data_IF_730373129866
#
_entry.id   IF_730373129866
#
_cell.length_a   1.000
_cell.length_b   1.000
_cell.length_c   1.000
_cell.angle_alpha   90.00
_cell.angle_beta   90.00
_cell.angle_gamma   90.00
#
_symmetry.space_group_name_H-M   'P 1'
#
loop_
_entity.id
_entity.type
_entity.pdbx_description
1 polymer ?
#
# COMPACT_ATOMS: atom_id res chain seq x y z
N UNK A 1 51.90 31.60 26.21
CA UNK A 1 50.31 31.25 26.06
C UNK A 1 49.70 31.29 24.99
N UNK A 2 50.25 32.16 23.68
CA UNK A 2 49.94 32.67 22.62
C UNK A 2 50.50 31.16 21.44
N UNK A 3 51.17 31.14 21.61
CA UNK A 3 51.76 29.72 20.40
C UNK A 3 50.98 28.77 20.82
N UNK A 4 50.81 27.99 21.95
CA UNK A 4 50.01 26.91 22.38
C UNK A 4 48.77 27.37 21.90
N UNK A 5 47.79 28.71 22.04
CA UNK A 5 46.86 28.55 22.07
C UNK A 5 46.45 28.48 19.82
N UNK A 6 47.38 28.89 19.59
CA UNK A 6 48.00 29.36 17.99
C UNK A 6 48.41 27.76 17.07
N UNK A 7 48.56 26.82 17.97
CA UNK A 7 49.44 25.46 17.75
C UNK A 7 48.31 24.52 18.07
N UNK A 8 47.12 24.88 19.28
CA UNK A 8 45.84 24.43 18.96
C UNK A 8 44.57 24.55 18.22
N UNK A 9 44.66 25.59 17.58
CA UNK A 9 43.59 26.39 16.52
C UNK A 9 44.13 25.84 15.15
N UNK A 10 45.33 25.84 14.97
CA UNK A 10 45.72 25.23 13.51
C UNK A 10 45.39 23.51 13.80
N UNK A 11 45.78 22.74 14.95
CA UNK A 11 45.71 21.08 15.02
C UNK A 11 43.84 20.72 15.41
N UNK A 12 42.73 21.93 15.26
CA UNK A 12 41.38 21.96 15.77
C UNK A 12 41.09 22.35 13.61
N UNK A 13 41.57 23.10 12.87
CA UNK A 13 41.43 23.30 11.93
C UNK A 13 42.07 21.82 11.02
N UNK A 14 42.84 21.56 11.03
CA UNK A 14 43.33 20.07 10.49
C UNK A 14 42.52 19.20 10.73
N UNK A 15 41.86 18.72 12.20
CA UNK A 15 40.97 18.17 12.45
C UNK A 15 39.74 18.23 11.97
N UNK A 16 38.89 19.52 11.88
CA UNK A 16 37.78 19.20 10.93
C UNK A 16 37.71 19.24 9.54
N UNK A 17 39.16 19.56 8.87
CA UNK A 17 39.06 18.64 7.65
C UNK A 17 38.93 17.62 6.94
N UNK A 18 40.02 17.25 8.31
CA UNK A 18 40.02 15.19 8.08
C UNK A 18 38.75 14.98 8.42
N UNK A 19 38.42 15.61 9.44
CA UNK A 19 36.81 14.85 9.33
C UNK A 19 35.32 15.29 8.26
N UNK A 20 35.77 16.44 7.80
CA UNK A 20 35.17 16.72 6.43
C UNK A 20 35.53 15.92 5.36
N UNK A 21 36.85 15.86 5.28
CA UNK A 21 37.10 14.83 4.32
C UNK A 21 36.58 13.15 4.57
N UNK A 22 36.79 12.97 5.41
CA UNK A 22 36.30 11.56 5.90
C UNK A 22 34.73 11.59 5.55
N UNK A 23 33.79 12.59 5.78
CA UNK A 23 32.75 12.81 5.76
C UNK A 23 32.44 12.09 4.07
N UNK A 24 32.78 13.34 3.12
CA UNK A 24 32.90 13.16 2.25
C UNK A 24 33.18 12.04 1.21
N UNK A 25 34.59 11.32 1.66
CA UNK A 25 34.49 10.21 1.21
C UNK A 25 33.86 9.35 1.41
N UNK A 26 33.30 9.17 2.83
CA UNK A 26 32.18 8.20 3.27
C UNK A 26 31.07 8.66 2.26
N UNK A 27 30.31 9.59 2.40
CA UNK A 27 29.27 9.49 1.49
C UNK A 27 29.42 9.47 -0.12
N UNK A 28 30.25 9.76 -0.52
CA UNK A 28 30.68 9.14 -2.15
C UNK A 28 30.06 7.45 -2.13
N UNK A 29 31.46 6.95 -0.91
CA UNK A 29 31.54 5.50 -1.30
C UNK A 29 30.13 5.05 -0.81
N UNK A 30 29.31 5.42 0.13
CA UNK A 30 28.11 4.96 0.52
C UNK A 30 27.01 4.83 -0.37
N UNK A 31 26.95 6.40 -1.62
CA UNK A 31 25.93 6.15 -2.38
C UNK A 31 26.10 5.46 -3.41
N UNK A 32 27.81 5.16 -3.88
CA UNK A 32 27.84 4.57 -5.19
C UNK A 32 27.59 2.81 -4.97
N UNK A 33 27.88 2.26 -3.03
CA UNK A 33 27.74 1.42 -3.01
C UNK A 33 26.27 0.63 -3.13
N UNK A 34 25.21 1.64 -2.84
CA UNK A 34 24.16 1.30 -2.66
C UNK A 34 23.71 1.24 -4.09
N UNK A 35 23.66 2.40 -5.18
CA UNK A 35 23.88 2.37 -6.25
C UNK A 35 23.90 1.27 -6.92
N UNK A 36 25.06 1.09 -6.83
CA UNK A 36 25.85 -0.88 -7.21
C UNK A 36 24.56 -2.07 -6.94
N UNK A 37 24.06 -2.09 -5.57
CA UNK A 37 23.67 -2.94 -4.95
C UNK A 37 22.38 -2.96 -5.00
N UNK A 38 21.31 -1.64 -5.29
CA UNK A 38 20.30 -1.68 -6.20
C UNK A 38 19.97 -2.22 -7.48
N UNK A 39 20.99 -1.40 -8.18
CA UNK A 39 20.99 -1.86 -9.94
C UNK A 39 21.57 -3.45 -9.74
N UNK A 40 22.38 -4.09 -9.21
CA UNK A 40 22.44 -5.71 -9.23
C UNK A 40 20.96 -6.13 -9.17
N UNK A 41 20.58 -5.94 -8.41
CA UNK A 41 18.56 -5.98 -8.09
C UNK A 41 17.76 -6.03 -9.35
N UNK A 42 17.80 -4.57 -9.17
CA UNK A 42 16.97 -4.55 -10.13
C UNK A 42 17.51 -4.90 -11.80
N UNK A 43 18.28 -5.34 -12.09
CA UNK A 43 19.29 -6.21 -13.43
C UNK A 43 18.96 -7.25 -13.33
N UNK A 44 19.07 -8.06 -12.36
CA UNK A 44 18.59 -9.39 -12.23
C UNK A 44 17.30 -10.16 -13.19
N UNK A 45 17.62 -11.27 -13.79
CA UNK A 45 16.59 -11.67 -14.20
C UNK A 45 15.23 -12.07 -13.78
N UNK A 46 14.24 -11.64 -14.57
CA UNK A 46 12.90 -11.56 -14.24
C UNK A 46 12.81 -13.17 -14.34
N UNK A 47 11.92 -13.80 -12.82
CA UNK A 47 11.36 -14.94 -12.97
C UNK A 47 10.26 -15.63 -14.12
N UNK A 48 10.58 -16.67 -14.49
CA UNK A 48 8.96 -16.92 -15.12
C UNK A 48 7.91 -17.16 -14.51
N UNK A 49 6.79 -17.17 -14.57
CA UNK A 49 5.63 -17.71 -13.97
C UNK A 49 5.64 -18.97 -13.70
N UNK A 50 5.89 -19.62 -12.05
CA UNK A 50 5.66 -20.66 -11.78
C UNK A 50 4.14 -21.38 -11.79
N UNK A 51 4.48 -23.04 -11.24
CA UNK A 51 2.60 -23.49 -11.80
C UNK A 51 1.70 -23.34 -10.91
N UNK A 52 1.94 -21.89 -10.23
CA UNK A 52 0.54 -21.61 -8.71
C UNK A 52 -0.47 -21.36 -9.26
N UNK A 53 -1.15 -21.46 -9.19
CA UNK A 53 -2.63 -20.67 -9.43
C UNK A 53 -3.13 -19.32 -8.76
N UNK A 54 -3.46 -18.35 -9.48
CA UNK A 54 -3.59 -17.07 -9.06
C UNK A 54 -5.11 -16.93 -9.09
N UNK A 55 -5.39 -16.19 -7.73
CA UNK A 55 -6.87 -15.11 -8.37
C UNK A 55 -6.45 -14.09 -7.79
N UNK A 56 -7.07 -13.58 -9.26
CA UNK A 56 -6.86 -11.57 -9.14
C UNK A 56 -8.11 -11.16 -8.85
N UNK A 57 -8.07 -9.75 -8.09
CA UNK A 57 -8.60 -9.44 -7.34
C UNK A 57 -8.58 -7.83 -7.48
N UNK A 58 -9.70 -7.11 -7.89
CA UNK A 58 -9.58 -5.43 -8.16
C UNK A 58 -10.79 -4.82 -7.46
N UNK A 59 -11.18 -3.94 -6.91
CA UNK A 59 -11.79 -2.71 -6.78
C UNK A 59 -11.56 -1.45 -7.60
N UNK A 60 -12.55 -1.09 -8.23
CA UNK A 60 -13.07 0.17 -9.11
C UNK A 60 -13.78 1.20 -8.93
N UNK A 61 -13.26 2.25 -9.25
CA UNK A 61 -13.99 3.34 -8.89
C UNK A 61 -13.69 4.86 -10.26
N UNK A 62 -14.46 4.99 -10.83
CA UNK A 62 -14.21 6.43 -11.64
C UNK A 62 -12.78 6.38 -12.16
N UNK A 63 -12.15 5.73 -13.25
CA UNK A 63 -11.05 5.64 -13.75
C UNK A 63 -10.78 5.28 -15.19
N UNK A 64 -12.25 5.80 -16.05
CA UNK A 64 -12.01 5.12 -17.40
C UNK A 64 -10.63 5.62 -18.31
N UNK A 65 -10.20 6.56 -18.80
CA UNK A 65 -9.31 7.09 -18.75
C UNK A 65 -7.57 6.11 -18.72
N UNK A 66 -7.10 5.94 -17.31
CA UNK A 66 -6.34 4.63 -16.94
C UNK A 66 -6.58 3.34 -17.47
N UNK A 67 -8.17 3.35 -17.23
CA UNK A 67 -7.90 2.07 -17.33
C UNK A 67 -8.17 1.08 -18.96
N UNK A 68 -9.08 2.06 -19.57
CA UNK A 68 -9.18 1.89 -20.94
C UNK A 68 -7.40 1.71 -21.77
N UNK A 69 -6.53 2.91 -21.24
CA UNK A 69 -5.49 3.08 -22.09
C UNK A 69 -4.48 2.04 -21.32
N UNK A 70 -4.67 1.35 -19.88
CA UNK A 70 -3.40 0.99 -19.94
C UNK A 70 -3.40 -0.37 -18.66
N UNK A 71 -4.36 -0.39 -17.55
CA UNK A 71 -4.61 -1.44 -16.89
C UNK A 71 -6.03 -2.82 -17.57
N UNK A 72 -6.84 -2.42 -18.47
CA UNK A 72 -7.44 -3.15 -18.82
C UNK A 72 -6.71 -4.39 -19.50
N UNK A 73 -5.85 -3.79 -20.55
CA UNK A 73 -5.13 -4.72 -21.60
C UNK A 73 -3.92 -5.16 -20.46
N UNK A 74 -3.37 -4.67 -19.92
CA UNK A 74 -2.85 -5.54 -18.92
C UNK A 74 -2.84 -6.31 -17.90
N UNK A 75 -4.13 -5.94 -17.54
CA UNK A 75 -4.97 -7.71 -16.93
C UNK A 75 -5.08 -8.40 -17.71
N UNK A 76 -5.60 -8.30 -18.81
CA UNK A 76 -5.81 -8.96 -20.12
C UNK A 76 -4.43 -9.92 -20.54
N UNK A 77 -3.35 -9.45 -20.60
CA UNK A 77 -1.85 -9.79 -21.17
C UNK A 77 -1.79 -10.85 -20.04
N UNK A 78 -1.64 -10.40 -19.10
CA UNK A 78 -1.55 -10.72 -17.32
C UNK A 78 -2.21 -12.30 -17.49
N UNK A 79 -3.63 -11.91 -17.51
CA UNK A 79 -4.16 -13.27 -17.19
C UNK A 79 -3.91 -14.57 -18.50
N UNK A 80 -3.69 -13.92 -19.63
CA UNK A 80 -2.51 -14.61 -20.77
C UNK A 80 -1.51 -15.50 -20.55
N UNK A 81 -0.41 -14.93 -19.81
CA UNK A 81 0.47 -15.40 -19.85
C UNK A 81 1.03 -16.00 -18.54
N UNK A 82 -0.40 -16.14 -17.75
CA UNK A 82 -0.05 -17.05 -16.25
C UNK A 82 -0.88 -18.41 -17.14
N UNK A 83 -2.11 -17.97 -17.81
CA UNK A 83 -2.53 -18.87 -18.46
C UNK A 83 -3.97 -19.52 -18.03
N UNK A 84 -5.27 -20.07 -18.71
CA UNK A 84 -6.23 -19.66 -18.45
C UNK A 84 -6.94 -20.81 -17.32
N UNK A 85 -5.85 -21.58 -17.20
CA UNK A 85 -6.24 -23.38 -16.08
C UNK A 85 -5.71 -22.79 -14.70
N UNK A 86 -5.13 -21.77 -14.76
CA UNK A 86 -4.49 -21.06 -13.60
C UNK A 86 -4.65 -19.73 -13.07
N UNK A 87 -5.81 -19.01 -13.71
CA UNK A 87 -5.90 -17.76 -13.57
C UNK A 87 -7.78 -17.48 -13.40
N UNK A 88 -8.17 -17.03 -12.16
CA UNK A 88 -9.35 -16.87 -11.94
C UNK A 88 -9.39 -14.82 -12.08
N UNK A 89 -10.06 -14.29 -12.95
CA UNK A 89 -10.29 -12.75 -12.53
C UNK A 89 -11.71 -12.39 -11.89
N UNK A 90 -11.44 -11.34 -10.41
CA UNK A 90 -12.39 -11.03 -9.96
C UNK A 90 -12.58 -9.82 -9.82
N UNK A 91 -13.11 -8.94 -10.42
CA UNK A 91 -13.55 -7.30 -10.33
C UNK A 91 -14.89 -7.50 -9.58
N UNK A 92 -15.16 -5.79 -8.94
CA UNK A 92 -16.20 -5.05 -8.39
C UNK A 92 -15.78 -4.02 -8.86
N UNK A 93 -16.49 -3.30 -9.29
CA UNK A 93 -16.88 -1.64 -10.01
C UNK A 93 -18.27 -1.66 -9.17
N UNK A 94 -17.53 -0.09 -8.31
CA UNK A 94 -18.52 0.48 -7.25
C UNK A 94 -19.55 1.85 -8.00
N UNK A 95 -20.13 1.52 -8.91
CA UNK A 95 -20.82 2.61 -9.30
C UNK A 95 -20.02 3.48 -9.71
N UNK A 96 -19.63 3.59 -10.74
CA UNK A 96 -18.42 4.88 -11.35
C UNK A 96 -19.21 6.33 -11.93
N UNK A 97 -18.80 7.13 -11.64
CA UNK A 97 -19.59 7.90 -12.65
C UNK A 97 -18.91 8.68 -14.27
N UNK A 98 -18.23 7.51 -14.97
CA UNK A 98 -17.96 8.11 -15.95
C UNK A 98 -17.84 6.74 -16.65
N UNK A 99 -17.69 6.20 -17.72
CA UNK A 99 -17.30 4.91 -18.66
C UNK A 99 -16.22 3.69 -18.38
N UNK A 100 -16.32 3.69 -17.04
CA UNK A 100 -15.41 2.29 -16.24
C UNK A 100 -16.00 0.85 -16.66
N UNK A 101 -17.68 1.28 -16.44
CA UNK A 101 -18.16 0.29 -16.68
C UNK A 101 -18.23 -0.32 -18.41
N UNK A 102 -17.79 0.48 -19.14
CA UNK A 102 -17.83 0.37 -20.83
C UNK A 102 -16.64 -0.20 -21.04
N UNK A 103 -15.47 0.21 -20.19
CA UNK A 103 -14.22 -0.17 -20.57
C UNK A 103 -14.16 -2.09 -19.69
N UNK A 104 -15.08 -1.99 -18.55
CA UNK A 104 -14.67 -3.32 -17.74
C UNK A 104 -15.58 -4.52 -18.98
N UNK A 105 -17.15 -4.03 -19.63
CA UNK A 105 -17.53 -4.76 -20.42
C UNK A 105 -16.74 -5.11 -21.79
N UNK A 106 -15.76 -4.78 -22.37
CA UNK A 106 -14.86 -4.98 -23.10
C UNK A 106 -13.70 -5.91 -22.99
N UNK A 107 -13.20 -5.61 -21.28
CA UNK A 107 -12.25 -6.59 -20.84
C UNK A 107 -13.13 -7.66 -20.49
N UNK A 108 -13.86 -8.01 -19.99
CA UNK A 108 -15.18 -8.94 -19.72
C UNK A 108 -15.03 -10.24 -21.21
N UNK A 109 -15.58 -9.23 -22.39
CA UNK A 109 -15.41 -9.77 -23.84
C UNK A 109 -14.15 -10.55 -24.06
N UNK A 110 -12.67 -9.94 -24.13
CA UNK A 110 -11.50 -10.17 -24.38
C UNK A 110 -11.30 -11.40 -23.32
N UNK A 111 -11.78 -11.55 -22.20
CA UNK A 111 -10.79 -12.51 -21.33
C UNK A 111 -12.14 -13.78 -21.47
N UNK A 112 -13.08 -13.62 -21.83
CA UNK A 112 -14.54 -14.72 -22.50
C UNK A 112 -13.55 -15.52 -24.04
N UNK A 113 -13.18 -14.29 -24.88
CA UNK A 113 -12.56 -15.09 -26.06
C UNK A 113 -11.51 -15.71 -25.73
N UNK A 114 -10.48 -15.37 -24.52
CA UNK A 114 -9.28 -16.34 -24.14
C UNK A 114 -9.95 -16.88 -23.06
N UNK A 115 -10.78 -17.48 -23.19
CA UNK A 115 -11.25 -18.74 -22.29
C UNK A 115 -10.72 -18.20 -20.96
N UNK A 116 -10.46 -17.62 -20.14
CA UNK A 116 -10.59 -16.94 -19.04
C UNK A 116 -11.36 -16.47 -18.33
N UNK A 117 -11.55 -17.61 -17.43
CA UNK A 117 -12.33 -17.22 -15.86
C UNK A 117 -12.23 -16.24 -15.52
N UNK A 118 -13.97 -15.59 -15.15
CA UNK A 118 -13.73 -14.38 -14.46
C UNK A 118 -15.17 -14.08 -13.47
N UNK A 119 -14.90 -13.23 -13.04
CA UNK A 119 -16.66 -12.33 -12.50
C UNK A 119 -16.20 -11.12 -12.20
N UNK A 120 -16.99 -10.30 -13.24
CA UNK A 120 -16.71 -8.49 -13.58
C UNK A 120 -18.23 -8.47 -12.79
N UNK A 121 -18.67 -7.73 -11.19
CA UNK A 121 -19.56 -6.95 -10.78
C UNK A 121 -19.62 -5.58 -11.78
N UNK A 122 -20.58 -4.99 -12.39
CA UNK A 122 -20.87 -3.79 -12.38
C UNK A 122 -22.12 -2.82 -11.13
N UNK A 123 -21.44 -2.77 -10.29
CA UNK A 123 -22.63 -1.93 -9.40
C UNK A 123 -22.97 -0.82 -9.77
N UNK A 124 -24.62 -0.94 -9.95
CA UNK A 124 -25.74 0.60 -10.36
C UNK A 124 -25.57 0.93 -8.90
N UNK A 125 -25.46 1.24 -7.74
CA UNK A 125 -25.26 1.64 -6.53
C UNK A 125 -24.33 2.84 -6.64
N UNK A 126 -24.21 4.01 -6.96
CA UNK A 126 -23.88 5.20 -7.37
C UNK A 126 -22.60 5.64 -5.23
N UNK A 127 -21.66 6.08 -5.18
CA UNK A 127 -21.27 6.74 -4.40
C UNK A 127 -22.58 8.03 -3.39
N UNK A 128 -23.65 8.30 -4.46
CA UNK A 128 -24.41 8.96 -3.99
C UNK A 128 -25.41 8.24 -3.25
N UNK A 129 -25.85 7.41 -3.88
CA UNK A 129 -26.89 6.53 -2.92
C UNK A 129 -26.03 5.61 -1.99
N UNK A 130 -24.94 5.69 -1.70
CA UNK A 130 -24.53 5.19 -0.67
C UNK A 130 -24.50 6.08 0.31
N UNK A 131 -24.04 7.27 0.20
CA UNK A 131 -24.18 8.22 0.86
C UNK A 131 -25.07 8.43 1.70
N UNK A 132 -26.80 8.86 0.48
CA UNK A 132 -27.97 9.58 1.04
C UNK A 132 -28.62 8.55 1.60
N UNK A 133 -28.54 7.19 1.39
CA UNK A 133 -29.08 6.15 2.01
C UNK A 133 -29.36 6.63 3.77
N UNK A 134 -30.79 5.39 4.63
CA UNK A 134 -30.14 5.50 6.16
C UNK A 134 -29.20 4.99 6.38
N UNK A 135 -28.76 5.74 7.81
CA UNK A 135 -27.37 5.05 8.50
C UNK A 135 -27.73 3.91 8.78
N UNK A 136 -27.13 2.59 8.11
CA UNK A 136 -26.82 1.71 8.50
C UNK A 136 -26.97 1.37 10.14
N UNK A 137 -26.76 0.28 10.53
CA UNK A 137 -26.30 -0.18 12.04
C UNK A 137 -24.75 -0.04 12.63
N UNK A 138 -24.02 -0.63 11.66
CA UNK A 138 -22.57 -0.27 11.70
C UNK A 138 -21.97 0.38 10.47
N UNK A 139 -20.88 1.12 10.68
CA UNK A 139 -20.18 1.58 9.15
C UNK A 139 -20.33 2.70 9.12
N UNK A 140 -21.15 3.62 9.94
CA UNK A 140 -21.48 4.95 10.00
C UNK A 140 -21.13 5.61 11.31
N UNK A 141 -20.69 7.29 11.11
CA UNK A 141 -20.37 7.62 12.11
C UNK A 141 -21.15 9.29 11.84
N UNK A 142 -21.20 10.39 13.04
CA UNK A 142 -21.33 11.34 12.79
C UNK A 142 -20.14 12.37 12.69
N UNK A 143 -20.49 13.10 11.82
CA UNK A 143 -19.58 14.50 12.04
C UNK A 143 -19.10 15.17 13.26
N UNK A 144 -17.75 15.31 13.47
CA UNK A 144 -17.40 15.35 14.72
C UNK A 144 -17.79 17.06 14.96
N UNK A 145 -17.10 17.88 13.82
CA UNK A 145 -17.32 19.68 12.95
C UNK A 145 -17.85 19.81 11.90
N UNK A 146 -18.31 20.85 11.43
CA UNK A 146 -18.82 21.09 10.65
C UNK A 146 -17.82 21.43 9.85
N UNK A 147 -17.94 20.90 8.38
CA UNK A 147 -16.62 20.88 7.66
C UNK A 147 -17.05 21.09 6.05
N UNK A 148 -15.91 21.81 5.32
CA UNK A 148 -16.49 22.05 4.08
C UNK A 148 -15.99 21.37 3.35
N UNK A 149 -16.35 20.80 1.84
CA UNK A 149 -15.63 20.12 1.02
C UNK A 149 -15.82 20.40 -0.23
N UNK A 150 -14.61 19.89 -1.21
CA UNK A 150 -14.70 20.49 -2.73
C UNK A 150 -16.29 19.58 -3.50
N UNK A 151 -16.93 20.36 -4.18
CA UNK A 151 -17.46 20.14 -4.80
C UNK A 151 -17.02 19.76 -6.58
N UNK A 152 -16.64 20.37 -6.89
CA UNK A 152 -15.83 20.79 -8.20
C UNK A 152 -14.48 21.57 -7.92
N UNK A 153 -13.98 22.11 -9.20
CA UNK A 153 -12.59 22.86 -9.10
C UNK A 153 -12.95 24.42 -8.44
N UNK A 154 -14.22 24.88 -8.34
CA UNK A 154 -14.98 26.12 -8.05
C UNK A 154 -16.06 26.00 -7.13
N UNK A 155 -16.51 25.04 -6.78
CA UNK A 155 -18.09 25.17 -5.81
C UNK A 155 -17.65 23.85 -4.35
N UNK A 156 -17.99 24.41 -3.12
CA UNK A 156 -17.90 23.35 -2.18
C UNK A 156 -19.14 23.31 -1.67
N UNK A 157 -19.49 21.75 -0.92
CA UNK A 157 -20.54 22.03 0.19
C UNK A 157 -20.20 21.52 1.44
N UNK A 158 -20.82 21.73 2.19
CA UNK A 158 -20.47 21.29 3.73
C UNK A 158 -21.77 20.77 4.24
N UNK A 159 -20.60 19.61 5.68
CA UNK A 159 -21.82 18.44 6.14
C UNK A 159 -21.71 19.36 7.70
N UNK A 160 -22.88 19.55 8.21
CA UNK A 160 -22.61 20.09 9.55
C UNK A 160 -22.66 19.20 10.77
N UNK A 161 -21.92 19.67 11.92
CA UNK A 161 -22.05 18.71 12.99
C UNK A 161 -23.19 17.52 13.50
N UNK A 162 -23.23 16.80 13.78
CA UNK A 162 -23.59 15.83 13.88
C UNK A 162 -24.80 15.09 12.25
N UNK A 163 -24.40 15.33 11.54
CA UNK A 163 -24.43 14.89 10.29
C UNK A 163 -24.06 13.15 10.07
N UNK A 164 -24.66 12.67 10.05
CA UNK A 164 -24.29 10.68 9.91
C UNK A 164 -23.70 11.05 8.12
N UNK A 165 -22.65 10.11 8.49
CA UNK A 165 -21.62 9.98 6.56
C UNK A 165 -21.42 8.41 7.30
N UNK A 166 -21.27 7.67 6.04
CA UNK A 166 -20.77 6.23 5.77
C UNK A 166 -19.41 6.51 6.23
N UNK A 167 -18.43 5.61 6.77
CA UNK A 167 -17.25 5.70 7.18
C UNK A 167 -16.48 5.17 5.75
N UNK A 168 -15.56 5.73 5.30
CA UNK A 168 -14.98 4.76 4.13
C UNK A 168 -14.45 3.82 4.37
N UNK A 169 -13.89 2.89 5.46
CA UNK A 169 -12.76 1.40 5.43
C UNK A 169 -14.03 0.73 5.46
N UNK A 170 -15.19 0.76 6.72
CA UNK A 170 -16.03 -0.38 6.02
C UNK A 170 -16.70 -0.48 5.25
N UNK A 171 -16.78 0.53 4.50
CA UNK A 171 -17.68 0.63 2.85
C UNK A 171 -16.27 -0.37 2.04
N UNK A 172 -15.05 0.43 2.17
CA UNK A 172 -13.69 -0.38 1.00
C UNK A 172 -14.04 -1.80 1.97
N UNK A 173 -13.91 -2.28 2.88
CA UNK A 173 -13.61 -2.97 3.30
C UNK A 173 -14.64 -4.49 2.66
N UNK A 174 -16.14 -4.11 2.80
CA UNK A 174 -17.14 -4.88 2.52
C UNK A 174 -16.98 -4.81 0.73
N UNK A 175 -17.04 -3.93 -0.07
CA UNK A 175 -16.23 -4.21 -1.59
C UNK A 175 -15.21 -4.96 -1.87
N UNK A 176 -14.40 -4.77 -0.75
CA UNK A 176 -13.16 -6.38 -1.15
C UNK A 176 -13.52 -7.23 -0.48
N UNK A 177 -14.45 -7.75 0.40
CA UNK A 177 -14.96 -8.96 0.65
C UNK A 177 -16.03 -9.37 -0.68
N UNK A 178 -16.44 -8.29 -1.05
CA UNK A 178 -18.10 -8.92 -2.13
C UNK A 178 -16.78 -9.17 -3.65
N UNK A 179 -15.58 -8.70 -3.72
CA UNK A 179 -14.85 -9.71 -5.23
C UNK A 179 -14.19 -10.13 -4.44
N UNK A 180 -14.18 -11.00 -3.13
CA UNK A 180 -13.68 -12.17 -2.59
C UNK A 180 -14.50 -13.62 -2.84
N UNK A 181 -16.02 -13.07 -2.87
CA UNK A 181 -16.76 -13.80 -2.78
C UNK A 181 -16.59 -15.55 -4.03
N UNK A 182 -16.07 -15.12 -4.98
CA UNK A 182 -16.33 -16.28 -6.41
C UNK A 182 -14.58 -16.91 -5.29
N UNK A 183 -14.02 -16.25 -5.00
CA UNK A 183 -12.74 -17.31 -4.38
C UNK A 183 -13.15 -18.67 -3.14
N UNK A 184 -14.19 -17.90 -2.25
CA UNK A 184 -15.11 -19.14 -1.52
C UNK A 184 -15.76 -20.07 -2.51
N UNK A 185 -16.99 -19.28 -2.99
CA UNK A 185 -17.74 -20.54 -4.15
C UNK A 185 -16.35 -21.51 -4.76
N UNK A 186 -15.32 -21.40 -5.03
CA UNK A 186 -14.45 -22.11 -5.81
C UNK A 186 -13.93 -22.98 -5.17
N UNK A 187 -13.95 -22.71 -3.84
CA UNK A 187 -13.25 -23.32 -2.99
C UNK A 187 -14.65 -24.80 -2.43
N UNK A 188 -15.54 -23.90 -2.04
CA UNK A 188 -16.48 -24.84 -2.17
C UNK A 188 -16.57 -25.66 -2.81
N UNK A 189 -16.54 -25.79 -4.37
CA UNK A 189 -16.89 -26.18 -5.29
C UNK A 189 -15.27 -27.33 -5.71
N UNK A 190 -14.61 -27.37 -4.79
CA UNK A 190 -13.58 -28.12 -4.51
C UNK A 190 -12.00 -27.47 -5.24
N UNK A 191 -12.03 -26.13 -5.59
CA UNK A 191 -10.75 -25.77 -6.30
C UNK A 191 -10.45 -24.54 -5.76
N UNK A 192 -9.14 -24.90 -5.61
CA UNK A 192 -8.23 -23.78 -4.76
C UNK A 192 -7.20 -23.16 -5.43
N UNK A 193 -6.87 -21.72 -5.00
CA UNK A 193 -5.54 -20.85 -5.59
C UNK A 193 -4.71 -21.08 -5.06
N UNK A 194 -3.47 -20.75 -5.31
CA UNK A 194 -2.18 -20.53 -4.23
C UNK A 194 -2.29 -19.30 -3.64
N UNK A 195 -2.20 -18.04 -4.78
CA UNK A 195 -2.24 -16.73 -4.45
C UNK A 195 -3.51 -16.17 -4.76
N UNK A 196 -3.17 -15.13 -3.78
CA UNK A 196 -4.55 -13.95 -3.79
C UNK A 196 -3.87 -12.69 -4.86
N UNK A 197 -3.97 -12.13 -5.80
CA UNK A 197 -2.70 -11.12 -6.48
C UNK A 197 -4.21 -9.79 -6.25
N UNK A 198 -4.01 -8.91 -5.46
CA UNK A 198 -4.67 -7.53 -5.75
C UNK A 198 -4.20 -6.31 -6.11
N UNK A 199 -4.72 -5.76 -6.94
CA UNK A 199 -4.66 -4.49 -7.77
C UNK A 199 -5.87 -3.35 -7.49
N UNK A 200 -4.63 -2.54 -7.37
CA UNK A 200 -5.55 -1.13 -7.37
C UNK A 200 -5.40 -0.41 -8.73
N UNK A 201 -5.99 0.61 -9.68
CA UNK A 201 -5.89 1.26 -10.58
C UNK A 201 -4.50 2.12 -10.94
N UNK A 202 -3.39 0.94 -11.13
CA UNK A 202 -2.04 1.58 -11.24
C UNK A 202 -1.66 1.23 -12.28
N UNK A 203 -1.06 1.39 -13.14
CA UNK A 203 -0.02 0.59 -14.51
C UNK A 203 1.04 0.27 -13.26
N UNK A 204 1.28 -0.79 -14.34
CA UNK A 204 2.43 -2.21 -14.28
C UNK A 204 2.69 -2.96 -15.70
N UNK A 205 3.62 -3.80 -15.31
CA UNK A 205 3.71 -4.24 -16.27
C UNK A 205 3.75 -6.01 -15.65
N UNK A 206 3.62 -7.05 -16.91
CA UNK A 206 3.74 -8.69 -16.52
C UNK A 206 4.57 -9.02 -15.56
N UNK A 207 5.92 -7.95 -16.19
CA UNK A 207 7.43 -8.11 -15.21
C UNK A 207 6.94 -7.51 -13.61
N UNK A 208 6.51 -6.51 -13.52
CA UNK A 208 6.31 -5.90 -12.32
C UNK A 208 5.87 -7.36 -11.58
N UNK A 209 4.44 -8.27 -12.06
CA UNK A 209 4.09 -8.51 -11.29
C UNK A 209 4.75 -10.59 -11.46
N UNK A 210 5.69 -10.61 -12.43
CA UNK A 210 6.51 -11.80 -11.98
C UNK A 210 7.50 -11.76 -11.10
N UNK A 211 8.20 -10.38 -10.63
CA UNK A 211 8.94 -9.81 -9.52
C UNK A 211 8.50 -10.00 -8.11
N UNK A 212 7.09 -9.79 -8.59
CA UNK A 212 6.23 -9.70 -6.84
C UNK A 212 6.04 -10.88 -6.43
N UNK A 213 5.27 -11.83 -7.16
CA UNK A 213 4.97 -12.93 -7.29
C UNK A 213 6.56 -13.58 -6.68
N UNK A 214 7.50 -13.56 -7.58
CA UNK A 214 8.61 -14.11 -7.25
C UNK A 214 9.54 -13.67 -5.50
N UNK A 215 9.00 -12.32 -5.10
CA UNK A 215 10.00 -12.11 -3.91
C UNK A 215 9.89 -13.48 -3.16
N UNK A 216 11.03 -13.28 -2.09
CA UNK A 216 11.57 -14.65 -1.34
C UNK A 216 11.26 -15.51 -2.11
N UNK A 217 11.34 -15.99 -3.59
CA UNK A 217 11.06 -17.16 -4.21
C UNK A 217 9.89 -17.84 -3.74
N UNK A 218 8.60 -16.75 -3.93
CA UNK A 218 7.44 -17.23 -3.32
C UNK A 218 7.21 -17.45 -2.10
N UNK A 219 7.70 -17.50 -1.08
CA UNK A 219 8.00 -17.75 0.87
C UNK A 219 7.60 -16.52 1.43
N UNK A 220 6.42 -15.70 1.59
CA UNK A 220 5.92 -14.71 2.21
C UNK A 220 4.44 -14.99 2.17
N UNK A 221 3.68 -14.20 3.35
CA UNK A 221 2.50 -14.09 3.73
C UNK A 221 1.89 -13.32 2.99
N UNK A 222 2.55 -12.25 2.87
CA UNK A 222 2.11 -10.94 1.83
C UNK A 222 3.25 -10.03 0.69
N UNK A 223 3.33 -10.09 -0.12
CA UNK A 223 4.34 -8.92 -1.05
C UNK A 223 3.86 -7.74 -1.36
N UNK A 224 4.24 -7.19 -1.06
CA UNK A 224 3.61 -5.86 -2.01
C UNK A 224 4.81 -4.86 -2.84
N UNK A 225 4.04 -4.11 -3.97
CA UNK A 225 5.14 -3.07 -4.91
C UNK A 225 4.89 -1.76 -3.72
N UNK A 226 6.14 -1.16 -4.78
CA UNK A 226 6.15 0.15 -3.69
C UNK A 226 5.07 1.22 -4.95
N UNK A 227 4.51 2.42 -4.32
CA UNK A 227 3.37 2.92 -5.37
C UNK A 227 3.29 4.77 -5.46
N UNK A 228 3.36 5.21 -6.43
CA UNK A 228 3.51 6.31 -6.79
C UNK A 228 2.47 7.28 -7.44
N UNK A 229 1.86 8.66 -6.72
CA UNK A 229 1.26 8.93 -7.48
C UNK A 229 1.83 10.32 -8.35
N UNK A 230 3.56 10.74 -6.78
CA UNK A 230 3.76 11.84 -7.53
C UNK A 230 5.26 11.52 -7.61
N UNK A 231 6.28 10.63 -8.50
CA UNK A 231 7.20 10.43 -7.84
C UNK A 231 8.12 11.81 -7.66
N UNK A 232 8.98 11.72 -6.70
CA UNK A 232 10.19 10.40 -6.14
C UNK A 232 9.04 10.42 -4.88
N UNK A 233 7.73 10.41 -4.28
CA UNK A 233 7.78 10.59 -3.08
C UNK A 233 6.78 8.72 -3.83
N UNK A 234 6.94 8.33 -2.27
CA UNK A 234 6.10 6.99 -1.81
C UNK A 234 4.73 7.70 -1.46
N UNK A 235 3.76 6.88 -2.05
CA UNK A 235 2.80 7.02 -1.25
C UNK A 235 1.55 6.75 -0.79
N UNK A 236 1.69 5.34 -0.37
CA UNK A 236 0.72 4.38 0.45
C UNK A 236 1.70 4.77 2.31
N UNK A 237 1.72 5.56 2.74
CA UNK A 237 1.50 6.08 4.30
C UNK A 237 0.82 5.49 5.09
N UNK A 238 -0.69 5.49 4.97
CA UNK A 238 -1.65 4.74 5.62
C UNK A 238 -1.81 3.64 5.65
N UNK A 239 -1.59 2.66 4.51
CA UNK A 239 -1.52 1.33 5.08
C UNK A 239 -0.48 0.35 5.25
N UNK A 240 1.00 1.35 5.20
CA UNK A 240 2.48 0.96 4.83
C UNK A 240 3.01 1.19 6.52
N UNK A 241 3.48 0.53 7.17
CA UNK A 241 4.07 -0.24 8.05
C UNK A 241 5.72 -0.66 8.42
N UNK A 242 6.44 0.38 8.96
CA UNK A 242 7.52 -0.84 8.33
C UNK A 242 7.86 -1.79 9.49
N UNK A 243 9.33 -2.50 9.65
CA UNK A 243 9.58 -3.76 10.08
C UNK A 243 8.96 -3.77 11.88
N UNK A 244 9.48 -2.73 12.46
CA UNK A 244 9.29 -2.17 13.57
C UNK A 244 7.92 -1.45 14.04
N UNK A 245 7.14 -1.96 13.30
CA UNK A 245 5.54 -1.39 13.11
C UNK A 245 5.42 0.45 12.75
N UNK A 246 6.29 1.10 12.09
CA UNK A 246 6.20 2.74 12.22
C UNK A 246 6.18 3.15 11.15
N UNK A 247 4.98 4.40 10.70
CA UNK A 247 5.22 4.51 9.19
C UNK A 247 5.82 5.15 8.89
N UNK A 248 6.15 5.36 7.37
CA UNK A 248 7.20 5.63 6.86
C UNK A 248 7.57 6.94 7.38
N UNK A 249 8.92 6.82 8.03
CA UNK A 249 10.00 8.03 8.36
C UNK A 249 9.79 9.35 7.19
N UNK A 250 9.83 9.13 5.95
CA UNK A 250 10.20 10.44 4.86
C UNK A 250 9.31 10.01 3.66
N UNK A 251 8.43 10.47 2.78
CA UNK A 251 8.33 9.98 1.35
C UNK A 251 9.31 9.77 0.27
N UNK A 252 10.21 10.48 0.63
CA UNK A 252 11.56 10.30 -0.12
C UNK A 252 12.10 8.82 0.31
N UNK A 253 12.88 8.18 -0.73
CA UNK A 253 13.82 6.89 -0.60
C UNK A 253 14.50 7.55 0.40
N UNK A 254 14.97 6.61 1.69
CA UNK A 254 15.00 5.06 1.84
C UNK A 254 14.11 4.91 2.66
N UNK A 255 12.56 6.05 2.83
CA UNK A 255 11.91 5.73 3.46
C UNK A 255 11.32 5.31 5.08
N UNK A 256 12.02 4.27 5.15
CA UNK A 256 11.65 3.39 6.66
C UNK A 256 12.73 4.25 7.57
N UNK A 257 12.08 4.10 9.06
CA UNK A 257 12.93 3.99 10.07
C UNK A 257 13.85 3.18 10.29
N UNK A 258 13.22 1.85 10.69
CA UNK A 258 13.52 0.33 10.68
C UNK A 258 14.55 -0.14 10.10
N UNK A 259 16.02 0.12 11.22
CA UNK A 259 17.10 -0.95 10.48
C UNK A 259 16.83 -1.79 9.14
N UNK A 260 16.52 -2.69 9.50
CA UNK A 260 15.66 -4.05 9.39
C UNK A 260 15.08 -3.29 7.38
N UNK A 261 14.22 -2.84 7.42
CA UNK A 261 12.98 -2.43 6.15
C UNK A 261 14.09 -1.66 5.25
N UNK A 262 14.98 -0.79 6.18
CA UNK A 262 15.77 0.33 5.51
C UNK A 262 17.04 -0.21 4.67
N UNK A 263 17.65 -0.79 5.43
CA UNK A 263 18.89 -1.90 4.85
C UNK A 263 18.43 -2.91 3.70
N UNK A 264 17.52 -3.44 3.68
CA UNK A 264 17.12 -4.61 2.83
C UNK A 264 17.04 -3.07 1.27
N UNK A 265 16.16 -1.91 1.67
CA UNK A 265 16.34 -1.09 0.74
C UNK A 265 17.24 -0.40 0.25
N UNK A 266 18.50 -0.41 1.45
CA UNK A 266 19.60 -0.13 0.67
C UNK A 266 20.43 -0.74 -0.11
N UNK A 267 20.00 -2.32 -0.29
CA UNK A 267 20.76 -3.65 -1.36
C UNK A 267 19.79 -3.49 -2.16
N UNK A 268 18.31 -3.08 -2.22
CA UNK A 268 17.42 -3.52 -3.62
C UNK A 268 16.87 -4.84 -3.33
N UNK A 269 16.95 -5.46 -1.98
CA UNK A 269 16.16 -6.25 -1.18
C UNK A 269 14.70 -6.27 -1.35
N UNK A 270 14.01 -6.92 -1.13
CA UNK A 270 13.07 -7.05 -0.66
C UNK A 270 12.98 -6.75 1.34
N UNK A 271 12.01 -5.60 1.36
CA UNK A 271 12.24 -5.01 2.75
C UNK A 271 10.99 -6.28 3.35
N UNK A 272 10.96 -6.17 4.49
CA UNK A 272 10.20 -6.36 5.76
C UNK A 272 9.91 -5.63 6.26
N UNK A 273 8.24 -5.82 6.68
CA UNK A 273 7.26 -4.76 6.76
C UNK A 273 6.52 -5.63 7.96
N UNK A 274 5.56 -4.64 8.52
CA UNK A 274 4.60 -5.34 9.15
C UNK A 274 3.39 -4.92 8.73
N UNK A 275 3.09 -4.27 7.51
CA UNK A 275 2.11 -4.03 6.75
C UNK A 275 2.47 -3.36 5.24
N UNK A 276 1.24 -3.59 4.37
CA UNK A 276 1.68 -3.04 2.95
C UNK A 276 0.40 -3.32 2.22
N UNK A 277 0.52 -2.62 0.86
CA UNK A 277 -0.63 -2.73 0.52
C UNK A 277 0.12 -1.70 -1.43
N UNK A 278 0.14 -0.45 -1.51
CA UNK A 278 1.03 0.05 -1.93
C UNK A 278 0.60 -0.17 -3.59
N UNK A 279 -1.02 -0.18 -3.97
CA UNK A 279 -1.05 -0.32 -5.43
C UNK A 279 -1.44 -1.51 -5.56
N UNK A 280 -0.62 -2.73 -6.07
CA UNK A 280 -0.17 -4.42 -5.96
C UNK A 280 0.14 -5.02 -4.43
N UNK A 281 -0.14 -6.04 -4.53
CA UNK A 281 -0.35 -6.89 -3.27
C UNK A 281 -0.47 -8.22 -3.73
N UNK A 282 0.74 -9.28 -3.28
CA UNK A 282 0.22 -10.73 -3.38
C UNK A 282 0.14 -11.41 -2.37
N UNK A 283 -0.95 -11.99 -1.83
CA UNK A 283 -1.13 -12.78 -0.23
C UNK A 283 -0.90 -14.41 -0.66
N UNK A 284 -0.35 -15.04 0.47
CA UNK A 284 -0.52 -17.02 0.32
C UNK A 284 -2.09 -16.83 0.25
N UNK A 285 -2.80 -17.68 -0.60
CA UNK A 285 -4.21 -17.96 -0.72
C UNK A 285 -4.87 -18.54 0.73
N UNK A 286 -3.73 -19.02 1.26
CA UNK A 286 -3.81 -20.40 3.05
C UNK A 286 -4.57 -19.49 3.45
N UNK A 287 -4.40 -17.83 3.69
CA UNK A 287 -4.51 -17.89 4.89
C UNK A 287 -6.30 -16.76 5.09
N UNK A 288 -6.86 -17.36 3.98
CA UNK A 288 -8.07 -17.01 3.15
C UNK A 288 -9.00 -18.24 3.26
N UNK A 289 -8.25 -19.41 3.56
CA UNK A 289 -8.80 -20.52 3.62
C UNK A 289 -8.78 -21.43 4.96
N UNK A 290 -8.19 -20.35 5.75
CA UNK A 290 -8.35 -21.12 7.34
C UNK A 290 -9.83 -21.38 7.79
N UNK A 291 -9.95 -22.47 8.47
CA UNK A 291 -11.42 -22.79 8.95
C UNK A 291 -11.86 -22.32 10.04
N UNK A 292 -11.17 -21.68 11.19
CA UNK A 292 -12.07 -21.12 12.32
C UNK A 292 -11.85 -19.38 11.89
N UNK A 293 -10.66 -19.13 11.52
CA UNK A 293 -10.43 -17.41 11.04
C UNK A 293 -10.19 -16.64 9.88
N UNK A 294 -10.61 -17.56 8.81
CA UNK A 294 -10.61 -16.89 7.46
C UNK A 294 -10.47 -15.64 7.31
N UNK A 295 -9.18 -15.20 6.60
CA UNK A 295 -8.76 -13.77 6.53
C UNK A 295 -9.84 -12.93 6.31
N UNK A 296 -10.13 -11.39 6.04
CA UNK A 296 -11.12 -11.12 5.84
C UNK A 296 -10.95 -9.12 5.72
N UNK A 297 -11.25 -8.84 4.49
CA UNK A 297 -11.04 -6.91 5.06
C UNK A 297 -11.89 -6.75 6.21
N UNK A 298 -11.45 -6.07 6.91
CA UNK A 298 -12.52 -5.08 8.19
C UNK A 298 -11.85 -3.96 8.11
N UNK A 299 -12.39 -2.82 8.97
CA UNK A 299 -12.67 -1.59 9.79
C UNK A 299 -12.37 -1.61 11.34
N UNK A 300 -11.91 -1.03 12.06
CA UNK A 300 -11.92 -1.05 13.21
C UNK A 300 -13.71 -0.76 13.88
N UNK A 301 -13.77 -1.14 15.08
CA UNK A 301 -15.24 -1.45 15.72
C UNK A 301 -16.23 0.21 15.45
N UNK A 302 -17.09 0.33 14.95
CA UNK A 302 -17.64 1.25 15.21
C UNK A 302 -17.16 2.24 16.25
N UNK A 303 -17.62 1.47 17.54
CA UNK A 303 -17.46 1.96 19.21
C UNK A 303 -15.72 2.23 19.56
N UNK A 304 -14.93 1.97 18.76
CA UNK A 304 -13.51 2.69 18.72
C UNK A 304 -13.46 3.84 17.67
N UNK A 305 -14.35 3.44 16.55
CA UNK A 305 -13.77 4.88 15.60
C UNK A 305 -14.68 5.88 16.11
N UNK A 306 -15.75 6.10 16.91
CA UNK A 306 -16.08 7.67 17.60
C UNK A 306 -14.97 7.98 18.97
N UNK A 307 -14.19 7.62 19.10
CA UNK A 307 -12.85 7.99 19.45
C UNK A 307 -12.19 8.92 18.33
N UNK A 308 -12.56 9.24 17.63
CA UNK A 308 -11.82 9.52 16.17
C UNK A 308 -11.01 9.24 15.96
N UNK A 309 -11.17 7.98 15.75
CA UNK A 309 -9.50 7.14 15.22
C UNK A 309 -10.06 6.46 14.13
N UNK A 310 -9.36 5.72 12.79
CA UNK A 310 -9.74 4.77 11.81
C UNK A 310 -8.18 4.40 11.63
N UNK A 311 -8.75 2.93 11.01
CA UNK A 311 -7.48 2.36 10.76
C UNK A 311 -7.41 1.61 9.18
N UNK A 312 -6.74 1.65 8.61
CA UNK A 312 -6.80 0.96 6.93
C UNK A 312 -7.04 -0.32 7.02
N UNK A 313 -8.19 -0.89 6.09
CA UNK A 313 -8.18 -2.04 6.02
C UNK A 313 -7.14 -3.12 5.47
N UNK A 314 -6.36 -1.75 4.17
CA UNK A 314 -5.37 -2.76 3.81
C UNK A 314 -3.91 -2.75 4.50
N UNK A 315 -4.30 -2.22 6.05
CA UNK A 315 -3.19 -2.11 7.18
C UNK A 315 -3.61 -3.54 8.19
N UNK A 316 -4.90 -3.22 8.83
CA UNK A 316 -5.63 -4.56 9.33
C UNK A 316 -5.45 -5.68 8.70
N UNK A 317 -5.95 -6.02 7.66
CA UNK A 317 -5.60 -6.91 6.75
C UNK A 317 -4.22 -8.07 7.36
N UNK A 318 -3.06 -7.64 7.69
CA UNK A 318 -1.73 -8.09 7.83
C UNK A 318 -2.02 -8.24 9.19
N UNK A 319 -2.79 -7.78 10.40
CA UNK A 319 -2.42 -7.96 12.12
C UNK A 319 -3.95 -9.05 12.08
N UNK A 320 -4.43 -9.19 10.53
CA UNK A 320 -5.60 -10.55 10.90
C UNK A 320 -4.51 -11.69 10.14
N UNK A 321 -3.63 -11.47 9.48
CA UNK A 321 -2.71 -12.96 8.62
C UNK A 321 -1.90 -13.64 9.96
N UNK A 322 -2.97 -14.90 9.94
CA UNK A 322 -1.80 -15.43 10.76
C UNK A 322 -0.60 -16.35 10.04
N UNK A 323 -0.64 -16.08 8.69
CA UNK A 323 0.91 -16.54 8.16
C UNK A 323 1.83 -15.70 8.50
N UNK A 324 1.78 -14.10 8.47
CA UNK A 324 2.31 -12.95 8.69
C UNK A 324 3.60 -13.27 9.86
N UNK A 325 3.27 -13.90 10.56
CA UNK A 325 3.85 -14.47 11.72
C UNK A 325 5.30 -14.87 11.13
N UNK A 326 4.83 -16.29 10.45
CA UNK A 326 6.13 -17.62 10.18
C UNK A 326 6.31 -17.19 8.52
N UNK A 327 5.72 -16.34 7.95
CA UNK A 327 6.67 -16.13 6.58
C UNK A 327 6.79 -14.35 5.98
N UNK A 328 6.00 -13.77 7.18
CA UNK A 328 6.22 -11.97 7.20
C UNK A 328 5.45 -11.66 6.15
N UNK A 329 5.41 -10.07 5.98
CA UNK A 329 5.11 -9.13 4.83
C UNK A 329 6.42 -8.62 4.55
N UNK A 330 6.41 -8.87 3.39
CA UNK A 330 7.51 -7.88 2.43
C UNK A 330 6.99 -6.84 1.32
N UNK A 331 7.87 -5.46 1.15
CA UNK A 331 7.59 -4.78 0.47
C UNK A 331 8.98 -5.07 -0.77
N UNK A 332 8.56 -5.18 -1.98
CA UNK A 332 9.52 -5.79 -3.14
C UNK A 332 9.87 -3.89 -3.86
N UNK A 333 11.17 -3.95 -3.63
CA UNK A 333 11.39 -2.28 -4.39
C UNK A 333 11.91 -2.79 -5.97
N UNK A 334 12.21 -3.89 -5.68
CA UNK A 334 11.77 -4.12 -7.69
C UNK A 334 10.75 -3.68 -8.43
N UNK A 335 9.53 -3.61 -7.82
CA UNK A 335 7.65 -3.37 -8.16
C UNK A 335 8.02 -2.54 -7.87
N UNK A 336 8.33 -1.75 -9.22
CA UNK A 336 7.22 0.16 -9.10
C UNK A 336 6.30 0.59 -9.51
N UNK A 337 5.41 0.74 -8.81
CA UNK A 337 4.10 1.22 -9.74
C UNK A 337 3.74 2.74 -9.82
N UNK A 338 2.68 3.20 -10.60
CA UNK A 338 2.10 4.62 -10.57
C UNK A 338 0.80 4.74 -11.06
N UNK A 339 0.16 5.60 -10.46
CA UNK A 339 -1.58 5.90 -10.87
C UNK A 339 -1.91 6.59 -12.23
N UNK A 340 -0.23 6.65 -13.06
CA UNK A 340 -0.49 7.12 -14.81
C UNK A 340 0.62 7.01 -14.93
N UNK A 341 0.83 6.83 -16.41
CA UNK A 341 2.05 6.50 -17.20
C UNK A 341 2.94 7.50 -16.90
N UNK A 342 3.26 8.38 -17.25
CA UNK A 342 4.35 9.56 -17.15
C UNK A 342 5.02 9.05 -15.95
N UNK A 343 4.68 9.21 -14.92
CA UNK A 343 5.08 8.92 -13.16
C UNK A 343 5.28 7.16 -13.19
N UNK A 344 4.86 6.54 -13.86
CA UNK A 344 4.97 4.71 -13.90
C UNK A 344 6.30 4.96 -14.54
N UNK A 345 6.34 5.50 -15.79
CA UNK A 345 7.77 5.59 -17.08
C UNK A 345 9.16 6.18 -15.85
N UNK A 346 8.67 7.05 -15.27
CA UNK A 346 10.05 7.39 -14.06
C UNK A 346 10.64 6.59 -13.19
N UNK A 347 9.52 5.92 -12.85
CA UNK A 347 10.08 4.61 -11.70
C UNK A 347 10.24 3.40 -11.90
N UNK A 348 9.42 2.80 -13.05
CA UNK A 348 9.42 1.27 -13.33
C UNK A 348 10.94 0.58 -13.73
N UNK A 349 10.90 -0.32 -13.24
CA UNK A 349 12.22 -1.36 -12.77
C UNK A 349 12.25 -2.14 -14.08
N UNK A 350 11.81 -2.35 -15.17
CA UNK A 350 11.50 -3.00 -16.29
C UNK A 350 11.99 -1.71 -17.39
N UNK A 351 11.92 -0.71 -16.65
CA UNK A 351 13.22 0.36 -17.73
C UNK A 351 14.68 0.62 -17.24
N UNK A 352 15.69 0.67 -17.68
CA UNK A 352 16.89 0.72 -17.72
C UNK A 352 17.13 1.84 -17.06
N UNK A 353 16.43 2.60 -16.07
CA UNK A 353 16.36 3.75 -14.99
C UNK A 353 17.31 3.99 -14.31
N UNK A 354 17.66 4.89 -13.77
CA UNK A 354 18.74 5.27 -12.94
C UNK A 354 17.65 5.17 -11.36
N UNK A 355 16.96 4.62 -11.03
CA UNK A 355 16.24 5.12 -9.82
C UNK A 355 16.70 4.37 -8.77
N UNK A 356 16.56 4.70 -7.48
CA UNK A 356 16.79 6.30 -6.73
C UNK A 356 17.71 6.81 -7.65
N UNK A 357 17.93 8.50 -8.31
CA UNK A 357 18.88 8.81 -8.82
C UNK A 357 20.27 8.91 -7.69
N UNK A 358 21.29 9.13 -7.86
CA UNK A 358 22.29 9.04 -7.13
C UNK A 358 22.63 10.30 -5.63
N UNK A 359 21.99 11.27 -6.71
CA UNK A 359 21.30 12.56 -5.65
C UNK A 359 20.71 12.28 -4.61
N UNK A 360 19.25 11.72 -5.21
CA UNK A 360 18.19 10.70 -4.48
C UNK A 360 19.00 10.23 -2.91
N UNK A 361 19.57 9.56 -3.14
CA UNK A 361 20.33 8.08 -2.30
C UNK A 361 21.24 8.84 -1.85
N UNK A 362 22.15 9.62 -2.19
CA UNK A 362 23.11 10.69 -1.42
C UNK A 362 22.34 11.60 0.02
N UNK A 363 21.25 12.34 -0.62
CA UNK A 363 20.33 13.22 0.08
C UNK A 363 19.10 12.70 1.05
N UNK A 364 19.13 11.39 0.60
CA UNK A 364 18.03 10.54 1.67
C UNK A 364 18.87 9.55 2.38
N UNK A 365 19.99 9.44 2.22
CA UNK A 365 20.60 8.56 3.32
C UNK A 365 20.90 9.85 4.85
N UNK A 366 21.27 10.87 3.96
CA UNK A 366 21.59 11.94 5.18
C UNK A 366 20.23 12.15 5.72
N UNK A 367 19.14 12.52 5.03
CA UNK A 367 17.54 13.09 5.75
C UNK A 367 17.41 12.10 6.52
N UNK A 368 17.20 10.80 6.21
CA UNK A 368 16.78 9.62 7.26
C UNK A 368 17.68 9.74 8.18
N UNK A 369 19.22 9.80 8.32
CA UNK A 369 19.90 9.83 9.58
C UNK A 369 18.96 11.06 10.60
N UNK A 370 19.00 12.25 10.19
CA UNK A 370 18.83 13.62 10.46
C UNK A 370 17.10 12.86 11.28
N UNK A 371 16.53 12.48 10.13
CA UNK A 371 15.43 12.67 11.21
C UNK A 371 15.01 11.65 12.19
N UNK A 372 15.81 10.61 12.11
CA UNK A 372 16.04 9.31 12.79
C UNK A 372 16.40 9.90 14.41
N UNK A 373 17.73 11.11 14.37
CA UNK A 373 18.17 11.47 15.43
C UNK A 373 16.89 12.02 15.94
N UNK A 374 16.69 13.42 15.10
CA UNK A 374 15.78 13.86 15.74
C UNK A 374 14.15 13.96 16.23
N UNK A 375 13.92 12.47 16.21
CA UNK A 375 12.24 12.14 16.45
C UNK A 375 12.07 11.15 17.47
N UNK A 376 10.78 11.37 17.76
CA UNK A 376 11.20 9.78 19.18
C UNK A 376 10.42 8.61 18.40
N UNK A 377 10.75 7.65 18.77
CA UNK A 377 10.54 5.97 18.99
C UNK A 377 9.56 5.62 19.08
N UNK A 378 8.08 5.72 19.34
CA UNK A 378 6.84 4.84 19.36
C UNK A 378 6.28 4.99 17.80
N UNK A 379 5.99 3.75 17.47
CA UNK A 379 5.27 3.34 16.45
C UNK A 379 4.15 3.97 16.30
N UNK A 380 3.31 3.93 17.73
CA UNK A 380 1.69 4.14 17.76
C UNK A 380 1.97 5.53 18.36
N UNK A 381 1.28 6.62 17.87
CA UNK A 381 0.85 7.90 18.36
C UNK A 381 0.48 7.99 19.86
N UNK A 382 1.28 8.64 20.80
CA UNK A 382 0.72 8.85 22.57
C UNK A 382 -0.79 8.99 22.29
N UNK A 383 -1.32 9.72 21.64
CA UNK A 383 -2.97 9.86 21.64
C UNK A 383 -3.78 8.79 21.26
N UNK A 384 -3.01 8.47 20.41
CA UNK A 384 -3.52 7.29 19.60
C UNK A 384 -4.05 6.02 20.65
N UNK A 385 -2.55 5.73 21.19
CA UNK A 385 -2.26 5.24 22.32
C UNK A 385 -3.80 4.88 23.49
N UNK A 386 -3.54 5.95 23.95
CA UNK A 386 -4.35 6.41 25.26
C UNK A 386 -5.70 6.41 24.83
N UNK A 387 -6.02 6.62 23.99
CA UNK A 387 -7.35 6.74 23.58
C UNK A 387 -8.17 4.79 23.09
N UNK A 388 -6.77 4.22 22.57
CA UNK A 388 -6.91 2.69 22.60
C UNK A 388 -6.97 1.87 24.01
N UNK A 389 -5.96 2.45 24.78
CA UNK A 389 -5.69 2.12 25.91
C UNK A 389 -7.28 2.13 26.78
N UNK A 390 -7.96 2.97 26.64
CA UNK A 390 -9.26 3.76 27.45
C UNK A 390 -10.27 2.92 27.08
N UNK A 391 -10.17 3.08 25.51
CA UNK A 391 -11.27 1.66 24.71
C UNK A 391 -11.45 0.62 25.25
N UNK A 392 -9.87 0.02 25.68
CA UNK A 392 -10.08 -1.66 25.79
C UNK A 392 -10.33 -1.67 27.22
N UNK A 393 -9.86 -0.90 28.20
CA UNK A 393 -10.80 -0.60 29.59
C UNK A 393 -11.87 -0.55 29.96
N UNK A 394 -12.61 -0.24 29.19
CA UNK A 394 -13.96 0.20 28.98
C UNK A 394 -15.19 -1.06 29.04
N UNK A 395 -14.22 -2.01 28.57
CA UNK A 395 -15.21 -3.23 27.38
C UNK A 395 -14.13 -4.67 27.49
N UNK A 396 -14.22 -5.20 28.99
CA UNK A 396 -13.20 -6.44 28.58
C UNK A 396 -13.53 -7.53 26.92
N UNK A 397 -14.58 -7.52 26.39
CA UNK A 397 -14.92 -8.15 25.59
C UNK A 397 -14.21 -6.93 24.08
N UNK A 398 -13.27 -5.86 24.59
CA UNK A 398 -12.79 -5.01 22.96
C UNK A 398 -11.40 -5.47 23.28
N UNK A 399 -11.14 -5.73 22.02
CA UNK A 399 -9.89 -6.11 21.43
C UNK A 399 -9.16 -5.78 20.10
N UNK A 400 -8.53 -5.21 19.74
CA UNK A 400 -7.98 -4.64 18.38
C UNK A 400 -6.05 -5.21 18.25
N UNK A 401 -6.19 -6.15 17.64
CA UNK A 401 -5.01 -6.56 17.48
C UNK A 401 -3.62 -5.79 16.33
N UNK A 402 -4.58 -4.80 15.69
CA UNK A 402 -3.88 -3.76 14.46
C UNK A 402 -3.74 -2.37 15.31
N UNK A 403 -3.73 -2.35 16.46
CA UNK A 403 -3.16 -0.93 17.03
C UNK A 403 -1.81 -0.06 16.25
N UNK A 404 -0.90 -0.59 15.85
CA UNK A 404 0.07 -0.04 14.75
C UNK A 404 -0.50 0.36 13.71
N UNK A 405 -2.24 0.02 13.07
CA UNK A 405 -2.78 0.57 11.77
C UNK A 405 -3.36 1.49 12.03
N UNK A 406 -3.69 2.50 13.58
CA UNK A 406 -4.57 2.99 13.93
C UNK A 406 -3.73 4.25 14.08
N UNK A 407 -4.69 5.39 13.36
CA UNK A 407 -4.50 6.55 13.05
C UNK A 407 -5.66 7.61 14.25
N UNK A 408 -5.28 9.06 14.09
CA UNK A 408 -6.17 10.01 15.18
C UNK A 408 -6.61 10.52 13.93
N UNK A 409 -7.57 10.08 12.83
CA UNK A 409 -8.18 10.54 11.66
C UNK A 409 -9.43 9.93 11.33
N UNK A 410 -10.52 10.49 11.02
CA UNK A 410 -11.77 10.12 10.52
C UNK A 410 -11.84 9.94 9.21
N UNK A 411 -11.80 8.58 8.55
CA UNK A 411 -12.05 8.59 7.01
C UNK A 411 -13.58 8.59 6.45
N UNK A 412 -14.23 9.50 5.36
CA UNK A 412 -15.63 9.23 5.41
C UNK A 412 -15.84 9.12 4.02
N UNK A 413 -17.27 9.12 3.57
CA UNK A 413 -17.66 9.15 2.30
C UNK A 413 -18.40 9.93 2.11
N UNK A 414 -17.62 10.55 0.28
CA UNK A 414 -18.32 11.89 0.03
C UNK A 414 -19.09 11.21 -1.33
N UNK A 415 -20.00 11.45 -1.52
CA UNK A 415 -21.02 11.50 -3.12
C UNK A 415 -19.81 11.84 -4.35
N UNK A 416 -18.97 12.26 -4.32
CA UNK A 416 -17.78 12.32 -5.26
C UNK A 416 -16.52 11.99 -5.08
N UNK A 417 -16.11 10.95 -3.64
CA UNK A 417 -14.91 10.23 -3.26
C UNK A 417 -14.71 10.42 -1.71
N UNK A 418 -13.56 10.39 -1.54
CA UNK A 418 -13.23 10.35 -0.13
C UNK A 418 -12.75 11.86 0.85
N UNK A 419 -13.33 11.79 2.10
CA UNK A 419 -13.20 12.96 2.84
C UNK A 419 -12.41 12.23 4.16
N UNK A 420 -11.95 13.06 5.28
CA UNK A 420 -11.79 13.11 6.45
C UNK A 420 -12.52 14.54 7.20
N UNK A 421 -12.78 14.01 8.41
CA UNK A 421 -13.65 14.63 9.01
C UNK A 421 -13.11 15.28 10.31
#
# INVERSE_FOLDING_TARGET
MLLRLHRKRTAFIRLTKLLFLFVLLWTVYETSHTKSMIRKEATSAVPPFGQEKIFIASILWTDEALLRKHWAPAIAELAREIGPERVFVSIYEGGSLDDTKGVLELLKTDLEASGIRHRIVLDETTHKDEVERSPAENGWIQMPLQKSYRQNWTDWFTLDQGTWVPRRIPYLARTRNQAMEPLYELKRAGETFDRVLWLNDVVFDVNDIRRLLATRNGDYAAACALDFKHPPYFYDFFATRDADGFEPLMARWPYFRSPASREALARGLPAPVTSCWNGIVAFDAGSFYDAEKPLAFRGIPDSLAVEHLEGSECCLIHADNHLAQTKGVWINPNVRVAYNTSEYESVSASREGDWPSSFEVMTGLWRNRFKRWLTTSSPVNQRVADKVINWLHADHSHAEPGEYCIIDEMQIMLWNGWGHA
#
